data_IF_988607579861
#
_entry.id   IF_988607579861
#
_cell.length_a   1.000
_cell.length_b   1.000
_cell.length_c   1.000
_cell.angle_alpha   90.00
_cell.angle_beta   90.00
_cell.angle_gamma   90.00
#
_symmetry.space_group_name_H-M   'P 1'
#
loop_
_entity.id
_entity.type
_entity.pdbx_description
1 polymer ?
#
# COMPACT_ATOMS: atom_id res chain seq x y z
N UNK A 1 39.72 14.67 -31.28
CA UNK A 1 40.09 14.11 -32.58
C UNK A 1 41.19 12.34 -31.99
N UNK A 2 41.72 11.54 -32.54
CA UNK A 2 41.71 10.30 -31.86
C UNK A 2 42.84 10.07 -31.39
N UNK A 3 44.25 10.95 -31.85
CA UNK A 3 44.94 10.80 -30.89
C UNK A 3 44.85 11.32 -29.60
N UNK A 4 44.52 13.02 -29.43
CA UNK A 4 44.04 13.40 -28.26
C UNK A 4 43.31 12.60 -27.25
N UNK A 5 42.44 11.40 -27.99
CA UNK A 5 41.94 11.04 -26.79
C UNK A 5 42.66 10.15 -26.05
N UNK A 6 43.44 9.49 -27.27
CA UNK A 6 44.45 7.82 -26.86
C UNK A 6 45.18 8.61 -25.59
N UNK A 7 45.53 9.79 -26.15
CA UNK A 7 46.93 10.68 -24.94
C UNK A 7 46.43 11.18 -23.33
N UNK A 8 45.22 11.66 -23.68
CA UNK A 8 44.49 12.18 -22.24
C UNK A 8 43.77 10.62 -21.87
N UNK A 9 43.56 9.77 -22.70
CA UNK A 9 42.65 8.59 -21.80
C UNK A 9 44.07 8.05 -21.27
N UNK A 10 45.42 7.67 -22.04
CA UNK A 10 46.49 7.05 -21.36
C UNK A 10 46.88 7.99 -19.98
N UNK A 11 47.43 9.47 -19.93
CA UNK A 11 48.03 10.39 -19.12
C UNK A 11 46.64 10.35 -17.97
N UNK A 12 45.56 10.16 -17.79
CA UNK A 12 44.34 9.91 -16.80
C UNK A 12 44.11 8.51 -16.32
N UNK A 13 44.71 7.68 -16.72
CA UNK A 13 44.37 6.34 -16.22
C UNK A 13 46.26 6.30 -15.40
N UNK A 14 47.26 6.56 -16.21
CA UNK A 14 48.84 6.92 -15.66
C UNK A 14 49.09 4.70 -15.29
N UNK A 15 48.53 3.82 -16.02
CA UNK A 15 48.84 2.72 -16.25
C UNK A 15 49.50 2.27 -17.17
N UNK A 16 50.44 1.08 -17.09
CA UNK A 16 51.08 0.72 -18.36
C UNK A 16 49.92 -0.21 -18.78
N UNK A 17 49.60 -0.15 -20.21
CA UNK A 17 48.56 -1.21 -21.19
C UNK A 17 49.47 -1.30 -22.69
N UNK A 18 49.30 -2.45 -23.27
CA UNK A 18 49.56 -3.12 -24.50
C UNK A 18 48.26 -2.25 -25.85
N UNK A 19 48.58 -2.21 -27.03
CA UNK A 19 47.35 -1.45 -27.89
C UNK A 19 46.17 -2.39 -27.94
N UNK A 20 46.26 -3.26 -27.62
CA UNK A 20 44.64 -4.04 -27.36
C UNK A 20 43.67 -4.30 -25.84
N UNK A 21 44.77 -3.57 -25.20
CA UNK A 21 43.93 -3.57 -23.84
C UNK A 21 43.60 -1.66 -23.97
N UNK A 22 44.38 -0.91 -24.47
CA UNK A 22 44.01 0.61 -24.92
C UNK A 22 42.69 0.83 -26.40
N UNK A 23 42.88 -0.36 -27.23
CA UNK A 23 41.34 -0.57 -28.19
C UNK A 23 40.08 -0.87 -27.27
N UNK A 24 40.53 -1.71 -26.57
CA UNK A 24 39.27 -2.45 -25.55
C UNK A 24 38.44 -0.96 -24.57
N UNK A 25 39.59 -0.94 -23.75
CA UNK A 25 39.06 -0.19 -23.33
C UNK A 25 38.60 1.37 -23.27
N UNK A 26 38.76 2.07 -24.76
CA UNK A 26 38.28 2.52 -25.59
C UNK A 26 37.09 2.45 -26.02
N UNK A 27 36.08 1.15 -25.65
CA UNK A 27 35.19 0.32 -26.33
C UNK A 27 35.21 0.62 -28.10
N UNK A 28 36.34 -0.12 -28.29
CA UNK A 28 36.25 0.05 -29.96
C UNK A 28 35.57 0.88 -30.53
N UNK A 29 36.31 2.55 -29.62
CA UNK A 29 35.49 3.86 -30.46
C UNK A 29 36.38 4.05 -31.90
N UNK A 30 37.36 3.61 -31.84
CA UNK A 30 38.91 4.09 -32.51
C UNK A 30 39.18 2.64 -32.95
N UNK A 31 39.70 2.19 -34.56
CA UNK A 31 39.64 1.12 -34.98
C UNK A 31 41.33 0.70 -34.50
N UNK A 32 41.29 -0.56 -34.58
CA UNK A 32 42.65 -1.28 -33.43
C UNK A 32 43.83 -1.24 -34.56
N UNK A 33 43.97 -0.94 -35.05
CA UNK A 33 45.23 -1.15 -36.30
C UNK A 33 45.65 0.56 -36.41
N UNK A 34 44.75 1.69 -35.74
CA UNK A 34 44.61 3.01 -35.80
C UNK A 34 45.24 3.55 -33.85
N UNK A 35 44.65 2.62 -33.41
CA UNK A 35 45.22 2.76 -31.64
C UNK A 35 46.89 2.65 -31.82
N UNK A 36 47.56 1.61 -32.48
CA UNK A 36 48.11 0.71 -32.42
C UNK A 36 49.44 2.16 -33.24
N UNK A 37 49.12 2.79 -33.99
CA UNK A 37 49.65 3.55 -35.23
C UNK A 37 49.90 5.10 -34.35
N UNK A 38 48.90 5.49 -33.20
CA UNK A 38 48.40 6.54 -32.29
C UNK A 38 49.52 6.38 -31.45
N UNK A 39 49.67 5.43 -30.91
CA UNK A 39 50.45 4.91 -30.19
C UNK A 39 51.89 4.93 -29.96
N UNK A 40 52.20 4.38 -31.38
CA UNK A 40 53.64 4.05 -31.71
C UNK A 40 54.17 5.49 -32.42
N UNK A 41 53.29 6.46 -32.75
CA UNK A 41 53.80 7.92 -32.88
C UNK A 41 53.79 9.03 -31.82
N UNK A 42 53.03 8.53 -30.51
CA UNK A 42 52.85 9.27 -29.49
C UNK A 42 54.03 9.00 -28.74
N UNK A 43 54.87 7.90 -28.59
CA UNK A 43 56.30 7.34 -28.19
C UNK A 43 57.31 7.92 -29.04
N UNK A 44 57.40 8.25 -29.99
CA UNK A 44 58.28 8.87 -31.23
C UNK A 44 58.25 10.54 -31.43
N UNK A 45 57.09 10.86 -30.86
CA UNK A 45 57.11 12.43 -30.17
C UNK A 45 57.18 11.98 -28.74
N UNK A 46 57.50 11.61 -28.19
CA UNK A 46 58.40 11.36 -26.47
C UNK A 46 57.25 11.63 -25.73
N UNK A 47 56.04 12.08 -26.20
CA UNK A 47 54.79 12.26 -24.91
C UNK A 47 54.06 11.28 -24.21
N UNK A 48 54.84 9.87 -24.82
CA UNK A 48 54.63 8.75 -24.08
C UNK A 48 55.70 7.73 -23.53
N UNK A 49 55.93 6.84 -23.42
CA UNK A 49 56.86 5.70 -23.10
C UNK A 49 56.44 4.45 -23.22
N UNK A 50 57.21 4.24 -24.39
CA UNK A 50 57.13 2.84 -25.04
C UNK A 50 58.02 1.60 -24.84
N UNK A 51 57.76 0.54 -24.16
CA UNK A 51 58.61 -0.61 -23.87
C UNK A 51 58.40 -1.89 -24.33
N UNK A 52 59.24 -2.49 -24.68
CA UNK A 52 59.24 -3.78 -25.89
C UNK A 52 58.99 -5.20 -24.57
N UNK A 53 58.21 -5.86 -24.36
CA UNK A 53 58.15 -6.90 -23.63
C UNK A 53 58.29 -8.31 -24.10
N UNK A 54 59.31 -9.07 -24.59
CA UNK A 54 59.13 -9.92 -26.15
C UNK A 54 58.17 -9.77 -27.28
N UNK A 55 57.32 -10.20 -27.49
CA UNK A 55 56.65 -9.77 -28.89
C UNK A 55 55.29 -8.49 -28.22
N UNK A 56 55.07 -8.21 -27.28
CA UNK A 56 54.59 -7.10 -26.88
C UNK A 56 54.73 -6.18 -26.68
N UNK A 57 54.23 -4.57 -27.37
CA UNK A 57 54.44 -2.92 -26.49
C UNK A 57 53.97 -3.17 -25.57
N UNK A 58 54.48 -2.61 -24.49
CA UNK A 58 53.58 -1.78 -23.31
C UNK A 58 53.86 -0.26 -23.39
N UNK A 59 52.85 0.58 -23.09
CA UNK A 59 52.81 1.87 -23.69
C UNK A 59 52.62 2.46 -21.51
N UNK A 60 53.21 3.49 -21.67
CA UNK A 60 52.84 4.07 -19.89
C UNK A 60 52.81 5.81 -20.47
N UNK A 61 52.22 6.34 -19.86
CA UNK A 61 52.63 7.97 -19.64
C UNK A 61 53.33 8.29 -19.07
N UNK A 62 54.72 9.23 -19.40
CA UNK A 62 56.06 9.42 -19.16
C UNK A 62 55.79 9.64 -17.19
N UNK A 63 56.75 9.42 -16.25
CA UNK A 63 56.63 10.13 -15.09
C UNK A 63 57.86 10.93 -15.10
N UNK A 64 57.58 12.43 -14.53
CA UNK A 64 58.83 13.20 -14.16
C UNK A 64 59.33 12.79 -12.74
N UNK A 65 60.36 12.75 -12.63
CA UNK A 65 61.44 13.03 -10.98
C UNK A 65 61.10 14.34 -10.56
N UNK A 66 60.55 15.15 -11.10
CA UNK A 66 60.49 16.68 -10.49
C UNK A 66 59.15 16.48 -10.08
N UNK A 67 58.01 15.76 -10.48
CA UNK A 67 56.84 15.35 -9.84
C UNK A 67 56.72 14.75 -8.49
N UNK A 68 57.53 14.07 -8.40
CA UNK A 68 57.46 13.66 -7.04
C UNK A 68 57.68 14.40 -5.80
N UNK A 69 56.75 14.68 -4.80
CA UNK A 69 56.46 15.34 -3.81
C UNK A 69 57.38 14.90 -2.51
N UNK A 70 58.40 15.78 -1.68
CA UNK A 70 58.76 15.97 -0.96
C UNK A 70 57.83 15.17 0.44
N UNK A 71 59.02 14.64 1.26
CA UNK A 71 58.27 14.31 2.78
C UNK A 71 57.36 14.72 3.35
N UNK A 72 57.10 15.89 3.47
CA UNK A 72 56.58 17.21 3.70
C UNK A 72 55.21 17.47 3.36
N UNK A 73 55.87 17.35 1.64
CA UNK A 73 54.34 17.74 0.79
C UNK A 73 53.93 16.59 0.83
N UNK A 74 53.97 15.30 1.39
CA UNK A 74 53.54 14.31 1.00
C UNK A 74 52.47 13.88 2.32
N UNK A 75 53.14 14.04 4.11
CA UNK A 75 52.18 14.32 4.99
C UNK A 75 50.94 15.62 4.92
N UNK A 76 51.35 16.47 4.08
CA UNK A 76 50.34 17.52 4.02
C UNK A 76 49.50 17.34 3.29
N UNK A 77 49.73 16.29 2.25
CA UNK A 77 48.47 16.07 1.17
C UNK A 77 47.80 14.82 2.07
N UNK A 78 48.03 13.80 3.24
CA UNK A 78 47.72 13.17 3.47
C UNK A 78 46.74 13.72 5.19
N UNK A 79 46.79 14.80 5.63
CA UNK A 79 46.45 15.24 6.11
C UNK A 79 44.82 16.13 5.52
N UNK A 80 45.33 16.79 4.59
CA UNK A 80 44.04 17.01 3.52
C UNK A 80 43.29 16.38 3.50
N UNK A 81 43.54 14.79 3.37
CA UNK A 81 42.98 14.05 2.22
C UNK A 81 42.03 13.41 3.65
N UNK A 82 42.63 13.48 5.02
CA UNK A 82 41.79 13.23 6.59
C UNK A 82 40.69 14.01 6.24
N UNK A 83 41.31 14.50 6.48
CA UNK A 83 40.19 16.25 6.62
C UNK A 83 39.08 16.12 5.93
N UNK A 84 39.24 16.44 4.40
CA UNK A 84 37.88 16.39 3.51
C UNK A 84 37.41 14.88 3.47
N UNK A 85 37.81 13.75 4.26
CA UNK A 85 37.35 12.73 4.01
C UNK A 85 36.64 12.87 4.92
N UNK A 86 36.75 13.19 6.28
CA UNK A 86 35.93 13.42 7.31
C UNK A 86 34.62 14.42 7.08
N UNK A 87 35.05 15.44 6.46
CA UNK A 87 33.89 16.83 5.89
C UNK A 87 32.96 15.95 4.86
N UNK A 88 33.45 15.17 4.32
CA UNK A 88 32.55 14.45 2.94
C UNK A 88 31.60 13.94 3.46
N UNK A 89 32.33 13.04 4.68
CA UNK A 89 31.34 12.07 5.69
C UNK A 89 30.02 12.43 6.19
N UNK A 90 30.49 13.75 6.94
CA UNK A 90 29.84 14.89 7.55
C UNK A 90 28.59 15.29 6.51
N UNK A 91 28.44 15.87 5.66
CA UNK A 91 28.26 16.25 4.99
C UNK A 91 27.31 15.92 4.27
N UNK A 92 27.70 13.76 3.54
CA UNK A 92 26.41 13.02 3.36
C UNK A 92 26.11 12.21 4.28
N UNK A 93 25.87 12.87 6.08
CA UNK A 93 24.98 11.92 6.57
C UNK A 93 24.38 13.59 7.02
N UNK A 94 24.59 14.39 6.62
CA UNK A 94 23.83 15.74 6.71
C UNK A 94 22.26 15.73 5.67
N UNK A 95 23.11 15.21 4.48
CA UNK A 95 22.38 15.21 3.29
C UNK A 95 21.37 14.26 3.40
N UNK A 96 21.56 13.21 4.18
CA UNK A 96 20.56 12.23 3.71
C UNK A 96 19.80 12.39 5.47
N UNK A 97 20.27 13.06 5.98
CA UNK A 97 19.18 13.69 7.28
C UNK A 97 18.04 14.45 6.44
N UNK A 98 18.51 15.29 5.64
CA UNK A 98 17.71 16.18 5.17
C UNK A 98 16.47 15.85 4.32
N UNK A 99 17.33 14.52 3.29
CA UNK A 99 16.60 13.86 2.28
C UNK A 99 15.37 12.94 3.37
N UNK A 100 15.59 12.07 4.56
CA UNK A 100 14.73 12.18 5.24
C UNK A 100 13.45 12.74 5.62
N UNK A 101 14.08 14.14 6.16
CA UNK A 101 13.43 14.93 6.67
C UNK A 101 12.19 15.38 5.75
N UNK A 102 12.75 15.55 4.41
CA UNK A 102 11.98 16.38 2.99
C UNK A 102 11.03 15.22 3.16
N UNK A 103 11.57 13.94 2.79
CA UNK A 103 10.37 12.74 1.91
C UNK A 103 9.27 12.49 3.12
N UNK A 104 9.62 12.75 4.55
CA UNK A 104 8.68 12.77 5.49
C UNK A 104 7.51 13.81 5.55
N UNK A 105 8.31 14.99 5.35
CA UNK A 105 7.11 16.29 4.85
C UNK A 105 6.40 16.01 3.57
N UNK A 106 6.89 15.64 2.79
CA UNK A 106 6.23 15.36 1.24
C UNK A 106 5.43 14.36 1.45
N UNK A 107 5.57 13.46 2.49
CA UNK A 107 4.48 12.24 2.33
C UNK A 107 3.36 12.57 4.05
N UNK A 108 3.54 13.60 4.57
CA UNK A 108 2.30 14.25 5.51
C UNK A 108 1.45 14.88 4.01
N UNK A 109 0.02 14.61 3.81
CA UNK A 109 -0.81 15.49 3.21
C UNK A 109 -0.69 16.86 3.68
N UNK A 110 -0.55 17.76 2.29
CA UNK A 110 -0.66 18.98 2.21
C UNK A 110 -1.86 19.51 2.89
N UNK A 111 -1.74 20.79 3.73
CA UNK A 111 -2.23 21.22 5.03
C UNK A 111 -4.12 21.33 3.80
N UNK A 112 -3.52 21.99 2.88
CA UNK A 112 -4.93 21.99 2.19
C UNK A 112 -5.43 21.19 1.72
N UNK A 113 -5.02 19.52 1.10
CA UNK A 113 -6.07 18.54 1.02
C UNK A 113 -6.46 17.99 2.42
N UNK A 114 -6.11 18.36 3.52
CA UNK A 114 -6.58 17.94 5.15
C UNK A 114 -7.70 18.86 5.43
N UNK A 115 -7.53 20.25 4.87
CA UNK A 115 -8.71 21.05 4.97
C UNK A 115 -9.88 20.79 3.90
N UNK A 116 -10.15 20.16 2.76
CA UNK A 116 -10.45 19.38 2.15
C UNK A 116 -11.30 18.28 2.39
N UNK A 117 -10.70 17.40 3.40
CA UNK A 117 -10.87 16.24 3.63
C UNK A 117 -11.81 16.59 5.01
N UNK A 118 -11.33 17.30 5.85
CA UNK A 118 -12.27 18.09 6.93
C UNK A 118 -13.06 18.11 6.94
N UNK A 119 -13.33 19.54 5.91
CA UNK A 119 -14.70 19.86 4.97
C UNK A 119 -15.48 18.86 4.65
N UNK A 120 -15.20 17.92 3.88
CA UNK A 120 -15.78 17.02 3.36
C UNK A 120 -16.40 16.15 4.48
N UNK A 121 -15.86 16.05 5.69
CA UNK A 121 -16.34 15.00 6.86
C UNK A 121 -17.05 15.99 7.31
N UNK A 122 -17.14 17.11 7.50
CA UNK A 122 -17.95 17.97 8.38
C UNK A 122 -19.32 18.10 7.72
N UNK A 123 -19.13 18.48 5.92
CA UNK A 123 -20.69 17.96 5.52
C UNK A 123 -21.10 16.76 5.34
N UNK A 124 -20.48 15.35 5.64
CA UNK A 124 -20.94 14.16 5.33
C UNK A 124 -21.46 14.18 6.89
N UNK A 125 -20.97 14.47 7.93
CA UNK A 125 -21.70 14.73 9.67
C UNK A 125 -22.85 15.56 9.62
N UNK A 126 -22.68 16.90 8.84
CA UNK A 126 -23.82 17.57 8.82
C UNK A 126 -25.41 16.88 7.76
N UNK A 127 -25.28 15.80 7.28
CA UNK A 127 -26.16 15.59 6.55
C UNK A 127 -26.74 14.10 7.23
N UNK A 128 -26.30 13.24 7.85
CA UNK A 128 -26.26 12.62 8.86
C UNK A 128 -27.55 12.30 10.13
N UNK A 129 -27.70 14.38 10.32
CA UNK A 129 -28.56 14.01 10.95
C UNK A 129 -30.26 13.91 10.31
N UNK A 130 -30.10 14.36 8.80
CA UNK A 130 -31.78 14.10 8.19
C UNK A 130 -32.18 12.55 8.31
N UNK A 131 -31.18 11.77 8.49
CA UNK A 131 -31.54 10.45 8.17
C UNK A 131 -32.01 9.89 9.42
N UNK A 132 -32.12 11.19 10.74
CA UNK A 132 -32.64 10.86 12.53
C UNK A 132 -34.06 11.22 12.26
N UNK A 133 -34.95 12.17 11.29
CA UNK A 133 -35.60 12.21 11.76
C UNK A 133 -36.95 11.49 11.69
N UNK A 134 -37.28 10.58 10.46
CA UNK A 134 -38.07 9.26 10.39
C UNK A 134 -38.35 8.46 11.18
N UNK A 135 -37.72 7.75 11.69
CA UNK A 135 -37.69 6.56 12.41
C UNK A 135 -37.61 5.77 13.40
N UNK A 136 -38.50 5.73 14.27
CA UNK A 136 -38.05 5.34 15.62
C UNK A 136 -36.89 3.71 15.03
N UNK A 137 -35.33 4.31 16.25
CA UNK A 137 -34.13 3.15 15.40
C UNK A 137 -34.69 1.98 16.52
N UNK A 138 -35.56 0.89 15.67
CA UNK A 138 -35.56 -0.50 16.36
C UNK A 138 -34.67 -0.93 16.25
N UNK A 139 -33.45 -0.99 16.98
CA UNK A 139 -32.11 -2.06 17.11
C UNK A 139 -32.70 -3.43 17.22
N UNK A 140 -31.83 -4.32 16.58
CA UNK A 140 -31.93 -5.79 16.21
C UNK A 140 -31.83 -6.22 17.60
N UNK A 141 -31.87 -5.98 18.72
CA UNK A 141 -32.18 -6.42 20.04
C UNK A 141 -33.86 -6.12 19.77
N UNK A 142 -34.25 -4.66 19.48
CA UNK A 142 -35.88 -4.42 19.58
C UNK A 142 -36.74 -5.88 18.87
N UNK A 143 -36.39 -5.62 17.39
CA UNK A 143 -37.00 -6.68 16.44
C UNK A 143 -36.60 -8.05 17.63
N UNK A 144 -35.62 -8.80 17.76
CA UNK A 144 -35.22 -9.63 18.21
C UNK A 144 -36.41 -9.88 19.31
N UNK A 145 -36.43 -9.11 20.41
CA UNK A 145 -37.12 -9.32 21.44
C UNK A 145 -38.66 -9.16 21.10
N UNK A 146 -39.56 -8.38 20.08
CA UNK A 146 -41.11 -8.61 19.38
C UNK A 146 -40.88 -9.96 18.66
N UNK A 147 -39.74 -10.36 18.10
CA UNK A 147 -40.13 -11.37 17.31
C UNK A 147 -40.23 -12.68 18.30
N UNK A 148 -39.26 -12.42 19.61
CA UNK A 148 -39.63 -13.82 20.74
C UNK A 148 -40.71 -13.61 21.43
N UNK A 149 -41.54 -12.29 21.68
CA UNK A 149 -42.68 -12.16 22.00
C UNK A 149 -44.01 -12.92 20.98
N UNK A 150 -44.04 -12.41 20.17
CA UNK A 150 -45.12 -13.12 19.02
C UNK A 150 -45.13 -14.91 19.19
N UNK A 151 -43.74 -15.10 18.96
CA UNK A 151 -43.37 -16.71 19.33
C UNK A 151 -43.62 -17.13 20.64
N UNK A 152 -43.51 -16.78 21.61
CA UNK A 152 -44.00 -17.25 22.60
C UNK A 152 -45.77 -16.94 23.30
N UNK A 153 -46.12 -15.87 22.58
CA UNK A 153 -47.81 -15.63 22.59
C UNK A 153 -48.33 -16.50 21.50
N UNK A 154 -47.74 -17.08 20.43
CA UNK A 154 -48.27 -17.42 19.37
C UNK A 154 -47.97 -19.25 19.45
N UNK A 155 -47.44 -19.55 20.98
CA UNK A 155 -47.03 -20.87 21.54
C UNK A 155 -48.62 -20.98 22.61
N UNK A 156 -48.60 -20.15 23.13
CA UNK A 156 -49.59 -19.88 24.46
C UNK A 156 -51.51 -19.98 23.77
N UNK A 157 -51.35 -19.27 22.81
CA UNK A 157 -52.71 -19.69 21.97
C UNK A 157 -52.76 -20.98 21.47
N UNK A 158 -51.56 -21.81 20.70
CA UNK A 158 -52.01 -22.97 20.14
C UNK A 158 -52.32 -23.49 20.73
N UNK A 159 -51.95 -23.23 22.52
CA UNK A 159 -52.15 -24.46 23.30
C UNK A 159 -53.58 -24.20 24.24
N UNK A 160 -53.95 -23.21 24.42
CA UNK A 160 -55.28 -22.59 24.75
C UNK A 160 -55.93 -23.11 23.81
N UNK A 161 -56.17 -22.78 22.94
CA UNK A 161 -57.05 -23.05 21.81
C UNK A 161 -57.55 -24.48 21.78
N UNK A 162 -56.10 -25.86 21.83
CA UNK A 162 -56.09 -26.96 21.53
C UNK A 162 -57.25 -27.13 22.97
N UNK A 163 -57.01 -27.24 24.01
CA UNK A 163 -57.51 -27.02 24.96
C UNK A 163 -58.62 -26.60 25.56
N UNK A 164 -59.14 -25.61 25.13
CA UNK A 164 -60.65 -25.18 24.95
C UNK A 164 -61.54 -26.18 23.88
N UNK A 165 -60.90 -26.45 22.92
CA UNK A 165 -61.09 -27.88 21.44
C UNK A 165 -61.47 -28.71 22.33
N UNK A 166 -60.39 -29.65 23.15
CA UNK A 166 -60.42 -30.61 23.57
C UNK A 166 -61.40 -30.72 25.05
N UNK A 167 -61.67 -29.72 25.59
CA UNK A 167 -62.89 -29.78 26.66
C UNK A 167 -64.37 -29.76 25.33
N UNK A 168 -64.39 -28.86 24.76
CA UNK A 168 -65.56 -28.49 24.14
C UNK A 168 -66.01 -29.50 23.37
N UNK A 169 -65.72 -30.44 22.72
CA UNK A 169 -65.59 -31.51 22.12
C UNK A 169 -66.08 -32.34 23.05
N UNK A 170 -65.53 -32.46 24.06
CA UNK A 170 -65.95 -33.97 25.20
C UNK A 170 -67.32 -33.58 25.96
N UNK A 171 -67.51 -31.83 25.62
CA UNK A 171 -69.29 -31.94 26.33
C UNK A 171 -69.73 -31.77 25.76
N UNK A 172 -69.62 -31.50 24.06
CA UNK A 172 -70.26 -31.92 23.17
C UNK A 172 -70.53 -32.70 21.77
N UNK A 173 -69.53 -33.68 22.73
CA UNK A 173 -69.76 -35.31 22.04
C UNK A 173 -71.35 -35.76 21.64
N UNK A 174 -72.10 -35.73 22.07
CA UNK A 174 -73.56 -36.05 22.27
C UNK A 174 -74.62 -35.06 21.49
N UNK A 175 -73.77 -33.65 21.23
CA UNK A 175 -75.37 -32.73 21.00
C UNK A 175 -74.85 -32.20 19.15
N UNK A 176 -76.23 -31.59 19.04
CA UNK A 176 -75.80 -31.21 17.52
C UNK A 176 -75.83 -29.84 17.27
N UNK A 177 -74.81 -29.54 16.27
CA UNK A 177 -74.10 -28.62 16.11
C UNK A 177 -75.17 -27.50 16.42
N UNK A 178 -76.21 -27.31 15.79
CA UNK A 178 -76.73 -25.85 16.45
C UNK A 178 -77.14 -25.44 18.10
N UNK A 179 -77.38 -27.03 18.46
CA UNK A 179 -77.54 -26.88 20.31
C UNK A 179 -76.12 -26.11 20.87
N UNK A 180 -75.03 -26.67 20.00
CA UNK A 180 -73.62 -26.49 20.65
C UNK A 180 -73.06 -24.87 20.31
N UNK A 181 -73.85 -24.60 19.44
CA UNK A 181 -73.63 -22.96 18.46
C UNK A 181 -74.38 -22.19 19.90
N UNK A 182 -75.83 -22.42 20.00
CA UNK A 182 -76.26 -21.74 21.14
C UNK A 182 -75.97 -21.42 22.54
N UNK A 183 -75.20 -22.76 22.90
CA UNK A 183 -74.71 -22.61 24.18
C UNK A 183 -73.24 -21.42 24.00
N UNK A 184 -72.38 -21.26 23.03
CA UNK A 184 -71.35 -20.66 23.12
C UNK A 184 -71.79 -18.92 22.84
N UNK A 185 -72.96 -19.17 22.42
CA UNK A 185 -73.55 -17.60 22.26
C UNK A 185 -74.58 -17.42 23.92
N UNK A 186 -74.58 -18.11 24.61
CA UNK A 186 -75.45 -18.03 25.75
C UNK A 186 -74.15 -17.57 26.71
N UNK A 187 -73.29 -18.54 26.76
CA UNK A 187 -72.45 -18.36 27.63
C UNK A 187 -71.13 -17.07 27.08
N UNK A 188 -71.32 -16.74 25.96
CA UNK A 188 -71.01 -15.01 25.50
C UNK A 188 -69.59 -15.49 25.25
N UNK A 189 -69.01 -17.45 24.79
CA UNK A 189 -67.44 -17.39 23.68
C UNK A 189 -67.81 -17.25 22.32
N UNK A 190 -66.95 -16.71 21.94
CA UNK A 190 -66.22 -16.45 20.48
C UNK A 190 -65.08 -17.38 20.10
N UNK A 191 -65.43 -17.76 18.80
CA UNK A 191 -64.13 -19.20 18.74
C UNK A 191 -63.48 -17.87 17.57
N UNK A 192 -62.34 -17.91 17.57
CA UNK A 192 -61.35 -17.58 16.25
C UNK A 192 -61.84 -17.58 15.22
N UNK A 193 -62.23 -19.08 14.52
CA UNK A 193 -63.18 -18.65 13.50
C UNK A 193 -64.33 -17.42 13.32
N UNK A 194 -65.02 -17.50 14.70
CA UNK A 194 -66.03 -16.64 14.74
C UNK A 194 -66.25 -15.11 13.99
N UNK A 195 -64.35 -14.82 14.64
CA UNK A 195 -64.21 -13.65 14.77
C UNK A 195 -63.41 -13.19 13.07
N UNK A 196 -63.16 -13.87 12.28
CA UNK A 196 -62.97 -13.69 11.58
C UNK A 196 -61.08 -14.15 11.49
N UNK A 197 -60.15 -14.69 12.60
CA UNK A 197 -59.11 -14.29 12.50
C UNK A 197 -58.48 -16.36 12.40
N UNK A 198 -57.81 -16.23 11.43
CA UNK A 198 -56.91 -17.43 11.36
C UNK A 198 -55.77 -17.72 11.56
N UNK A 199 -55.58 -18.75 12.27
CA UNK A 199 -54.37 -18.67 13.49
C UNK A 199 -52.92 -19.29 12.51
N UNK A 200 -53.69 -19.80 11.59
CA UNK A 200 -52.47 -20.58 10.54
C UNK A 200 -51.73 -19.89 9.34
N UNK A 201 -52.64 -18.35 9.36
CA UNK A 201 -51.96 -17.44 8.39
C UNK A 201 -51.34 -16.21 9.04
N UNK A 202 -50.21 -15.75 8.92
CA UNK A 202 -49.03 -14.74 9.44
C UNK A 202 -50.10 -14.02 9.98
N UNK A 203 -49.91 -13.28 11.10
CA UNK A 203 -51.01 -11.88 11.56
C UNK A 203 -50.16 -10.63 10.90
N UNK A 204 -48.89 -10.97 10.32
CA UNK A 204 -48.64 -9.87 9.72
C UNK A 204 -47.95 -9.82 8.18
N UNK A 205 -48.80 -10.88 7.28
CA UNK A 205 -49.34 -10.91 6.30
C UNK A 205 -50.20 -9.84 5.74
N UNK A 206 -49.41 -9.14 4.93
CA UNK A 206 -50.00 -7.69 3.98
C UNK A 206 -49.64 -6.14 4.87
N UNK A 207 -49.25 -6.64 5.85
CA UNK A 207 -48.02 -5.48 6.59
C UNK A 207 -46.61 -4.61 6.12
N UNK A 208 -46.25 -5.53 5.06
CA UNK A 208 -45.41 -5.20 4.34
C UNK A 208 -44.98 -5.38 3.18
#
# INVERSE_FOLDING_TARGET
>A
DARETILKYMIAQNRPYNSTDVFTNLHSKIGKTLVGKILDKLVEEKEITGKAFGKTMVYFANQDASDVPSTEEMREMDLQIASLKEEAATLKAENSAKEKALTSLLNTAKTADLQAQLDQLNAEVRTTPSLRSGTRKLTVEDKNRADKKLDANRKEWRVRRKYFKDAWNMMNESMTRQQANDILEEIGIETDEMVGVDFDKDPLDGLM
#
